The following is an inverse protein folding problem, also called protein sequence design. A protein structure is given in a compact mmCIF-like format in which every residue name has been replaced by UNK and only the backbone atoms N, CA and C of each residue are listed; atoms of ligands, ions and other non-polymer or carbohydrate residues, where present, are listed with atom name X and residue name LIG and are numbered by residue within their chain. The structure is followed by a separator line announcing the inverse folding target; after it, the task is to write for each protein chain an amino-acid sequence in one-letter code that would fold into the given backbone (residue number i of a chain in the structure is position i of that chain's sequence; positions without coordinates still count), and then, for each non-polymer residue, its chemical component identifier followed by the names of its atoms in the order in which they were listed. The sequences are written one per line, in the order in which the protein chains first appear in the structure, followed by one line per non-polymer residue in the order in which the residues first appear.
data_IF_358733149985
#
_entry.id   IF_358733149985
#
_cell.length_a   1.000
_cell.length_b   1.000
_cell.length_c   1.000
_cell.angle_alpha   90.00
_cell.angle_beta   90.00
_cell.angle_gamma   90.00
#
_symmetry.space_group_name_H-M   'P 1'
#
loop_
_entity.id
_entity.type
_entity.pdbx_description
1 polymer ?
#
# COMPACT_ATOMS: atom_id res chain seq x y z
N UNK A 1 -19.83 4.74 -3.86
CA UNK A 1 -19.12 4.58 -4.94
C UNK A 1 -17.95 3.86 -4.32
N UNK A 2 -17.56 2.68 -5.06
CA UNK A 2 -16.24 1.98 -4.57
C UNK A 2 -15.05 3.03 -4.70
N UNK A 3 -14.25 3.26 -4.08
CA UNK A 3 -12.64 3.90 -3.92
C UNK A 3 -11.51 3.25 -4.09
N UNK A 4 -10.51 3.57 -5.16
CA UNK A 4 -9.34 2.85 -5.64
C UNK A 4 -8.01 3.43 -4.17
N UNK A 5 -7.99 2.43 -3.05
CA UNK A 5 -7.19 3.07 -1.80
C UNK A 5 -5.49 2.18 -2.42
N UNK A 6 -4.55 3.04 -2.24
CA UNK A 6 -2.77 2.53 -2.07
C UNK A 6 -2.77 2.52 -0.50
N UNK A 7 -2.18 1.22 -0.03
CA UNK A 7 -1.80 1.24 1.41
C UNK A 7 -0.06 0.95 1.85
N UNK A 8 0.60 1.62 2.39
CA UNK A 8 2.11 0.79 2.24
C UNK A 8 1.74 0.54 3.59
N UNK A 9 2.53 -0.84 3.63
CA UNK A 9 2.66 -1.48 5.34
C UNK A 9 1.61 -2.10 5.17
N UNK A 10 0.62 -2.58 4.47
CA UNK A 10 -0.47 -3.50 4.41
C UNK A 10 -0.52 -4.62 4.66
N UNK A 11 0.59 -5.37 5.35
CA UNK A 11 0.84 -6.65 5.44
C UNK A 11 0.77 -7.16 6.99
N UNK A 12 0.69 -5.89 7.92
CA UNK A 12 0.26 -6.38 9.16
C UNK A 12 -0.19 -4.93 10.18
N UNK A 13 -0.10 -4.75 11.22
CA UNK A 13 -0.64 -3.94 12.01
C UNK A 13 -1.61 -3.11 11.77
N UNK A 14 -1.70 -2.01 11.82
CA UNK A 14 -3.09 -0.94 12.02
C UNK A 14 -3.36 -0.95 10.22
N UNK A 15 -2.59 -1.41 8.80
CA UNK A 15 -2.57 -0.91 7.98
C UNK A 15 -3.00 -2.31 7.36
N UNK A 16 -2.86 -3.02 8.18
CA UNK A 16 -3.74 -4.85 7.82
C UNK A 16 -5.42 -4.45 8.14
N UNK A 17 -5.50 -4.07 9.55
CA UNK A 17 -7.05 -3.71 10.13
C UNK A 17 -7.29 -2.62 8.97
N UNK A 18 -6.92 -1.77 8.52
CA UNK A 18 -7.29 -0.79 7.63
C UNK A 18 -8.01 -1.46 6.47
N UNK A 19 -6.63 -2.41 5.68
CA UNK A 19 -7.02 -2.64 4.43
C UNK A 19 -8.90 -3.83 4.47
N UNK A 20 -8.76 -4.14 5.17
CA UNK A 20 -9.88 -5.82 5.95
C UNK A 20 -11.00 -4.46 6.23
N UNK A 21 -11.13 -3.85 6.54
CA UNK A 21 -12.39 -2.49 6.91
C UNK A 21 -12.44 -2.00 5.53
N UNK A 22 -11.53 -1.62 4.89
CA UNK A 22 -11.97 -0.68 3.60
C UNK A 22 -12.64 -1.57 2.30
N UNK A 23 -11.80 -3.04 2.29
CA UNK A 23 -12.42 -4.34 1.61
C UNK A 23 -13.94 -4.59 1.80
N UNK A 24 -14.50 -4.82 2.89
CA UNK A 24 -15.49 -5.04 3.76
C UNK A 24 -16.57 -3.73 3.16
N UNK A 25 -16.17 -2.70 3.09
CA UNK A 25 -16.80 -1.77 2.54
C UNK A 25 -17.19 -1.38 0.94
N UNK A 26 -16.56 -2.51 0.60
CA UNK A 26 -16.95 -2.98 -1.09
C UNK A 26 -15.75 -1.76 -1.27
N UNK A 27 -14.46 -1.31 -0.85
CA UNK A 27 -13.73 -0.32 -1.86
C UNK A 27 -12.41 -1.43 -2.38
N UNK A 28 -11.88 -1.03 -2.76
CA UNK A 28 -10.73 -1.53 -4.04
C UNK A 28 -9.26 -1.43 -3.04
N UNK A 29 -8.69 -2.15 -2.81
CA UNK A 29 -7.08 -1.71 -2.01
C UNK A 29 -6.02 -2.68 -2.38
N UNK A 30 -5.17 -1.53 -3.12
CA UNK A 30 -3.99 -1.90 -3.38
C UNK A 30 -2.45 -1.63 -2.43
N UNK A 31 -2.38 -2.83 -2.10
CA UNK A 31 -1.21 -3.00 -0.51
C UNK A 31 -0.18 -3.30 -1.32
N UNK A 32 0.90 -2.26 -0.81
CA UNK A 32 2.25 -2.11 -0.95
C UNK A 32 3.05 -2.66 0.51
N UNK A 33 4.05 -3.75 0.38
CA UNK A 33 4.73 -4.29 1.82
C UNK A 33 5.23 -5.03 1.11
N UNK A 34 6.35 -5.33 2.41
CA UNK A 34 7.53 -7.30 1.68
C UNK A 34 6.80 -8.18 1.96
N UNK A 35 5.40 -8.17 2.60
CA UNK A 35 4.99 -9.65 2.78
C UNK A 35 3.06 -8.91 2.66
N UNK A 36 2.53 -10.50 2.12
CA UNK A 36 1.09 -10.17 2.30
C UNK A 36 0.84 -9.28 1.26
N UNK A 37 1.02 -8.83 0.01
CA UNK A 37 0.61 -7.22 -0.44
C UNK A 37 0.92 -7.88 -1.94
N UNK A 38 0.09 -6.93 -2.46
CA UNK A 38 -0.06 -7.53 -4.36
C UNK A 38 1.17 -6.61 -4.93
N UNK A 39 1.44 -5.73 -4.07
CA UNK A 39 3.02 -4.77 -4.71
C UNK A 39 3.92 -5.15 -3.50
N UNK A 40 5.17 -6.29 -3.85
CA UNK A 40 5.81 -6.39 -3.30
C UNK A 40 7.36 -5.20 -2.77
N UNK A 41 7.48 -4.58 -2.12
CA UNK A 41 8.62 -3.64 -2.26
C UNK A 41 9.23 -2.94 -0.90
N UNK A 42 10.33 -2.99 -1.15
CA UNK A 42 10.81 -2.43 -0.01
C UNK A 42 11.17 -0.77 -0.17
N UNK A 43 10.67 -0.19 0.75
CA UNK A 43 10.42 1.57 0.67
C UNK A 43 11.67 1.97 0.90
N UNK A 44 12.83 1.61 1.89
CA UNK A 44 13.91 2.00 2.50
C UNK A 44 14.63 2.48 1.53
N UNK A 45 14.62 1.10 0.14
CA UNK A 45 15.43 1.69 -0.93
C UNK A 45 14.62 2.73 -1.78
N UNK A 46 15.64 3.37 -2.95
CA UNK A 46 14.99 4.30 -3.49
C UNK A 46 14.32 3.61 -4.50
N UNK A 47 15.35 2.56 -5.26
CA UNK A 47 14.49 1.69 -6.61
C UNK A 47 13.50 0.67 -5.85
N UNK A 48 12.98 0.46 -4.97
CA UNK A 48 12.22 -0.29 -4.46
C UNK A 48 10.76 1.13 -4.26
N UNK A 49 10.93 2.18 -3.77
CA UNK A 49 9.67 3.33 -3.74
C UNK A 49 9.18 3.43 -5.60
N UNK A 50 10.28 3.46 -6.43
CA UNK A 50 10.23 3.75 -7.82
C UNK A 50 9.16 2.15 -8.08
N UNK A 51 9.81 0.89 -8.20
CA UNK A 51 9.16 -0.04 -8.40
C UNK A 51 7.11 0.16 -7.91
N UNK A 52 7.28 0.48 -6.35
CA UNK A 52 6.13 0.80 -5.60
C UNK A 52 4.89 1.37 -6.37
N UNK A 53 5.70 2.84 -6.61
CA UNK A 53 4.83 3.84 -7.73
C UNK A 53 4.69 2.95 -9.03
N UNK A 54 5.37 2.76 -9.38
CA UNK A 54 4.98 1.92 -11.01
C UNK A 54 4.21 0.60 -11.41
N UNK A 55 3.83 -0.06 -10.18
CA UNK A 55 3.21 -1.40 -10.15
C UNK A 55 1.61 -0.75 -9.60
N UNK A 56 1.71 0.76 -8.51
CA UNK A 56 0.33 0.76 -7.89
C UNK A 56 -0.14 1.51 -8.86
N UNK A 57 0.16 2.04 -9.91
CA UNK A 57 -0.19 3.08 -10.65
C UNK A 57 -0.91 2.06 -11.91
N UNK A 58 0.48 1.15 -12.43
CA UNK A 58 -0.66 -0.29 -13.14
C UNK A 58 -1.82 -1.15 -12.87
N UNK A 59 -1.53 -1.10 -11.71
CA UNK A 59 -2.87 -1.76 -10.87
C UNK A 59 -3.83 -0.87 -10.66
N UNK A 60 -3.77 0.22 -10.26
CA UNK A 60 -4.78 1.49 -10.14
C UNK A 60 -6.12 1.32 -11.29
N UNK A 61 -4.61 1.60 -12.86
CA UNK A 61 -5.10 1.38 -13.92
C UNK A 61 -5.73 2.67 -14.15
N UNK A 62 -6.27 3.70 -13.91
CA UNK A 62 -7.40 4.93 -13.96
C UNK A 62 -7.59 5.86 -13.10
N UNK A 63 -7.65 5.38 -11.86
CA UNK A 63 -7.79 5.92 -10.91
C UNK A 63 -6.72 6.15 -9.13
N UNK A 64 -6.53 6.93 -8.46
CA UNK A 64 -6.22 6.60 -6.86
C UNK A 64 -6.59 7.50 -6.31
N UNK A 65 -8.16 7.20 -5.56
CA UNK A 65 -8.99 8.41 -4.78
C UNK A 65 -8.10 8.48 -3.59
N UNK A 66 -7.22 7.36 -2.92
CA UNK A 66 -6.60 7.59 -1.39
C UNK A 66 -5.30 6.99 -1.60
N UNK A 67 -3.90 7.59 -0.52
CA UNK A 67 -3.19 7.00 -0.45
C UNK A 67 -2.81 7.25 1.15
N UNK A 68 -2.84 5.78 1.87
CA UNK A 68 -2.51 5.52 2.99
C UNK A 68 -0.71 5.19 3.03
N UNK A 69 0.11 6.37 3.48
CA UNK A 69 1.33 6.01 3.32
C UNK A 69 1.98 5.23 5.14
N UNK A 70 1.33 4.24 5.97
CA UNK A 70 1.64 4.10 6.93
C UNK A 70 2.75 2.88 7.05
N UNK A 71 3.46 2.39 5.78
CA UNK A 71 4.28 1.74 6.51
C UNK A 71 5.82 2.50 7.41
N UNK A 72 6.07 2.05 8.12
CA UNK A 72 7.19 2.38 9.18
C UNK A 72 8.00 2.06 10.04
N UNK A 73 9.39 2.07 10.87
CA UNK A 73 9.90 1.61 11.47
C UNK A 73 10.29 1.91 12.41
N UNK A 74 10.18 0.99 13.15
CA UNK A 74 10.42 1.60 15.02
C UNK A 74 11.30 2.35 15.03
N UNK A 75 13.12 1.78 14.03
CA UNK A 75 14.15 2.34 14.70
C UNK A 75 14.19 3.23 13.22
N UNK A 76 15.14 4.73 13.67
CA UNK A 76 15.51 5.30 12.10
C UNK A 76 16.46 4.43 11.39
N UNK A 77 16.00 4.71 10.00
CA UNK A 77 17.43 4.14 9.29
C UNK A 77 18.43 5.06 9.04
N UNK A 78 19.64 4.86 9.29
CA UNK A 78 20.78 5.44 9.03
C UNK A 78 21.14 6.23 7.49
#
# INVERSE_FOLDING_TARGET
MNRTYVITGAGSGISLATKKKLELLGNRVIRIDLKNSDVFADLNEKHGRETAIAKALELAAENIDVVIANAGSALPVA
#
